data_IF_457559581308
#
_entry.id   IF_457559581308
#
_cell.length_a   1.000
_cell.length_b   1.000
_cell.length_c   1.000
_cell.angle_alpha   90.00
_cell.angle_beta   90.00
_cell.angle_gamma   90.00
#
_symmetry.space_group_name_H-M   'P 1'
#
loop_
_entity.id
_entity.type
_entity.pdbx_description
1 polymer ?
#
# COMPACT_ATOMS: atom_id res chain seq x y z
N UNK A 1 15.99 34.38 -20.38
CA UNK A 1 14.37 34.42 -21.26
C UNK A 1 13.78 33.00 -20.61
N UNK A 2 12.86 32.74 -19.62
CA UNK A 2 12.21 31.83 -19.51
C UNK A 2 11.20 30.95 -20.80
N UNK A 3 11.86 30.25 -21.61
CA UNK A 3 10.72 29.68 -22.38
C UNK A 3 9.60 28.45 -21.99
N UNK A 4 8.67 29.70 -21.20
CA UNK A 4 7.49 29.07 -21.40
C UNK A 4 6.73 28.25 -22.32
N UNK A 5 6.78 27.08 -22.07
CA UNK A 5 6.63 25.59 -22.96
C UNK A 5 4.99 26.42 -23.35
N UNK A 6 4.84 26.86 -24.36
CA UNK A 6 2.83 26.47 -24.12
C UNK A 6 2.46 25.52 -24.17
N UNK A 7 1.66 25.39 -23.07
CA UNK A 7 0.43 23.91 -23.31
C UNK A 7 -0.14 23.87 -23.99
N UNK A 8 -0.11 22.63 -24.69
CA UNK A 8 -0.85 22.71 -25.99
C UNK A 8 -2.42 21.68 -25.97
N UNK A 9 -2.26 20.80 -24.73
CA UNK A 9 -3.17 20.15 -24.68
C UNK A 9 -3.45 19.57 -22.94
N UNK A 10 -4.17 19.04 -21.74
CA UNK A 10 -3.74 18.80 -20.66
C UNK A 10 -2.78 17.95 -20.78
N UNK A 11 -2.00 18.78 -19.59
CA UNK A 11 -0.43 17.69 -19.19
C UNK A 11 -0.67 17.65 -17.63
N UNK A 12 -0.36 16.14 -17.59
CA UNK A 12 -0.37 15.24 -16.00
C UNK A 12 1.53 15.57 -15.96
N UNK A 13 1.85 15.67 -14.61
CA UNK A 13 2.97 16.00 -14.43
C UNK A 13 3.24 15.31 -13.17
N UNK A 14 4.07 14.00 -13.33
CA UNK A 14 4.61 13.51 -11.96
C UNK A 14 6.28 13.85 -11.37
N UNK A 15 6.17 14.64 -9.95
CA UNK A 15 6.94 14.70 -9.51
C UNK A 15 7.62 13.99 -8.45
N UNK A 16 8.94 13.44 -9.54
CA UNK A 16 9.87 12.06 -8.05
C UNK A 16 10.43 12.83 -7.22
N UNK A 17 10.53 13.90 -7.70
CA UNK A 17 11.32 14.82 -6.04
C UNK A 17 10.74 14.80 -5.07
N UNK A 18 9.27 15.14 -5.08
CA UNK A 18 8.07 15.03 -4.16
C UNK A 18 7.92 13.90 -3.75
N UNK A 19 8.14 12.45 -4.11
CA UNK A 19 8.26 11.45 -3.85
C UNK A 19 8.77 11.02 -3.25
N UNK A 20 10.56 11.17 -3.65
CA UNK A 20 12.18 11.17 -3.02
C UNK A 20 12.00 11.76 -1.33
N UNK A 21 11.28 13.26 -1.17
CA UNK A 21 11.14 13.68 -0.31
C UNK A 21 10.18 13.24 0.85
N UNK A 22 8.80 12.36 0.10
CA UNK A 22 7.97 12.05 1.07
C UNK A 22 8.39 10.98 1.05
N UNK A 23 8.93 9.61 1.14
CA UNK A 23 9.62 8.13 1.32
C UNK A 23 10.67 8.87 2.60
N UNK A 24 11.77 9.65 2.02
CA UNK A 24 12.72 9.97 3.26
C UNK A 24 11.99 10.56 4.93
N UNK A 25 10.90 11.89 4.73
CA UNK A 25 10.02 11.87 6.14
C UNK A 25 9.27 10.51 6.27
N UNK A 26 8.27 9.79 5.84
CA UNK A 26 8.09 8.72 6.40
C UNK A 26 9.00 7.76 6.87
N UNK A 27 9.93 7.39 6.33
CA UNK A 27 11.15 6.74 7.13
C UNK A 27 11.09 7.18 8.21
N UNK A 28 11.98 8.44 8.38
CA UNK A 28 12.12 9.11 9.79
C UNK A 28 11.16 8.71 10.16
N UNK A 29 9.86 9.35 10.15
CA UNK A 29 8.36 8.93 11.13
C UNK A 29 8.51 8.44 11.74
N UNK A 30 8.43 6.97 10.98
CA UNK A 30 8.07 5.36 11.00
C UNK A 30 8.97 4.35 12.35
N UNK A 31 10.69 5.23 12.01
CA UNK A 31 11.71 4.86 12.88
C UNK A 31 11.71 3.01 12.52
N UNK A 32 11.09 2.72 11.44
CA UNK A 32 11.28 1.25 11.10
C UNK A 32 11.39 0.58 9.70
N UNK A 33 11.74 -0.60 9.26
CA UNK A 33 11.55 -0.39 7.97
C UNK A 33 10.51 0.22 7.22
N UNK A 34 10.71 0.60 6.25
CA UNK A 34 9.71 1.11 5.33
C UNK A 34 9.60 0.43 3.48
N UNK A 35 7.94 -0.06 3.63
CA UNK A 35 7.37 -0.25 2.89
C UNK A 35 7.02 0.41 1.30
N UNK A 36 7.59 0.99 0.66
CA UNK A 36 6.47 1.43 -0.66
C UNK A 36 5.52 0.97 -1.11
N UNK A 37 4.31 1.23 -0.58
CA UNK A 37 2.85 0.35 -1.46
C UNK A 37 2.52 1.59 -3.11
N UNK A 38 2.82 0.84 -4.26
CA UNK A 38 2.61 1.24 -4.90
C UNK A 38 2.12 0.47 -6.21
N UNK A 39 0.91 -0.34 -5.64
CA UNK A 39 -0.50 -0.29 -6.52
C UNK A 39 -1.06 0.29 -7.08
N UNK A 40 -2.14 -0.06 -7.95
CA UNK A 40 -2.79 0.80 -8.75
C UNK A 40 -1.91 1.80 -9.63
N UNK A 41 -0.68 0.89 -10.64
CA UNK A 41 0.06 2.05 -11.01
C UNK A 41 0.82 3.04 -9.95
N UNK A 42 1.28 2.88 -9.48
CA UNK A 42 2.06 3.84 -8.42
C UNK A 42 0.58 4.91 -7.85
N UNK A 43 -0.43 4.87 -7.62
CA UNK A 43 -1.54 5.45 -8.05
C UNK A 43 -2.01 6.48 -8.67
N UNK A 44 -1.70 5.89 -10.46
CA UNK A 44 -1.70 6.56 -11.60
C UNK A 44 -0.38 7.41 -11.32
N UNK A 45 1.15 7.57 -10.42
CA UNK A 45 2.45 7.80 -10.33
C UNK A 45 3.20 7.23 -11.59
N UNK A 46 3.35 6.28 -12.20
CA UNK A 46 3.68 4.78 -13.37
C UNK A 46 4.39 4.03 -11.59
N UNK A 47 4.03 3.23 -11.57
CA UNK A 47 4.03 2.27 -10.58
C UNK A 47 6.01 2.08 -10.25
N UNK A 48 6.61 1.63 -11.55
CA UNK A 48 8.26 1.63 -11.38
C UNK A 48 9.00 2.86 -11.32
N UNK A 49 8.79 3.52 -12.15
CA UNK A 49 9.80 5.31 -11.31
C UNK A 49 9.02 5.76 -10.16
N UNK A 50 7.83 5.79 -9.57
CA UNK A 50 7.75 5.63 -8.18
C UNK A 50 8.72 4.42 -7.77
N UNK A 51 8.39 3.40 -7.59
CA UNK A 51 8.92 2.33 -6.64
C UNK A 51 10.62 2.02 -6.85
N UNK A 52 11.69 2.99 -8.45
CA UNK A 52 12.87 2.90 -8.41
C UNK A 52 13.29 3.91 -7.01
N UNK A 53 12.40 5.11 -7.43
CA UNK A 53 12.85 6.44 -6.34
C UNK A 53 12.39 5.89 -5.26
N UNK A 54 10.99 5.47 -4.73
CA UNK A 54 11.57 5.24 -2.98
C UNK A 54 12.56 3.95 -2.78
N UNK A 55 13.05 3.02 -3.36
CA UNK A 55 13.54 2.22 -3.16
C UNK A 55 15.44 3.18 -2.98
N UNK A 56 15.46 4.31 -3.65
CA UNK A 56 16.52 5.13 -4.25
C UNK A 56 16.53 6.31 -2.62
N UNK A 57 15.40 5.98 -2.14
CA UNK A 57 15.59 6.90 -1.22
C UNK A 57 14.89 6.54 0.73
N UNK A 58 15.45 5.26 0.45
CA UNK A 58 15.35 4.70 1.77
C UNK A 58 14.21 3.79 2.25
N UNK A 59 13.05 3.79 1.21
CA UNK A 59 12.38 2.23 1.61
C UNK A 59 12.74 1.15 0.99
N UNK A 60 12.65 0.03 1.81
CA UNK A 60 13.45 -1.36 1.71
C UNK A 60 12.71 -2.39 1.20
N UNK A 61 11.26 -2.63 0.65
CA UNK A 61 10.52 -3.17 0.37
C UNK A 61 9.79 -2.29 -0.31
N UNK A 62 8.83 -3.31 -1.53
CA UNK A 62 7.95 -2.81 -2.21
C UNK A 62 6.40 -3.86 -2.14
N UNK A 63 5.23 -3.03 -2.21
CA UNK A 63 4.13 -3.81 -1.55
C UNK A 63 3.31 -3.11 -3.42
N UNK A 64 2.77 -4.45 -3.37
CA UNK A 64 1.45 -4.27 -4.54
C UNK A 64 -0.23 -4.90 -3.72
N UNK A 65 -0.90 -4.83 -4.65
CA UNK A 65 -2.56 -5.34 -4.33
C UNK A 65 -2.53 -6.47 -4.84
N UNK A 66 -2.22 -7.11 -6.32
CA UNK A 66 -2.18 -8.11 -6.81
C UNK A 66 -0.58 -8.63 -6.97
N UNK A 67 -0.52 -9.83 -7.82
CA UNK A 67 0.68 -10.81 -8.22
C UNK A 67 1.02 -10.16 -9.42
N UNK A 68 -0.55 -9.68 -10.25
CA UNK A 68 -0.08 -8.77 -11.75
C UNK A 68 0.79 -7.49 -11.90
N UNK A 69 0.36 -6.31 -10.59
CA UNK A 69 1.41 -5.28 -10.55
C UNK A 69 2.70 -6.26 -10.13
N UNK A 70 3.08 -7.11 -9.27
CA UNK A 70 4.01 -7.42 -8.89
C UNK A 70 4.82 -7.89 -10.01
N UNK A 71 4.11 -8.99 -10.74
CA UNK A 71 4.98 -9.18 -12.13
C UNK A 71 5.55 -8.03 -13.11
N UNK A 72 4.45 -7.11 -13.18
CA UNK A 72 4.92 -5.92 -13.97
C UNK A 72 6.24 -5.30 -13.58
N UNK A 73 6.24 -4.81 -12.16
CA UNK A 73 7.42 -4.86 -11.16
C UNK A 73 8.59 -5.13 -12.17
N UNK A 74 8.75 -6.53 -11.90
CA UNK A 74 9.65 -7.30 -12.10
C UNK A 74 9.71 -7.71 -13.38
N UNK A 75 9.32 -7.77 -14.07
CA UNK A 75 9.62 -7.36 -15.83
C UNK A 75 9.92 -6.17 -16.38
N UNK A 76 9.91 -4.93 -15.38
CA UNK A 76 10.15 -3.50 -15.55
C UNK A 76 11.62 -3.61 -14.82
N UNK A 77 12.26 -4.72 -14.63
CA UNK A 77 13.32 -4.17 -13.71
C UNK A 77 13.49 -4.13 -12.45
N UNK A 78 12.38 -4.48 -11.50
CA UNK A 78 13.07 -4.16 -9.96
C UNK A 78 12.84 -5.95 -9.71
N UNK A 79 14.05 -5.97 -10.08
CA UNK A 79 14.64 -7.44 -10.09
C UNK A 79 15.18 -7.93 -8.00
N UNK A 80 15.65 -6.83 -7.68
CA UNK A 80 16.51 -7.41 -6.29
C UNK A 80 15.53 -7.04 -5.31
N UNK A 81 14.48 -5.96 -4.83
CA UNK A 81 13.77 -5.49 -3.92
C UNK A 81 12.86 -6.43 -3.64
N UNK A 82 12.74 -6.88 -2.12
CA UNK A 82 11.90 -7.62 -1.51
C UNK A 82 10.73 -6.85 -1.60
N UNK A 83 9.41 -7.67 -2.05
CA UNK A 83 8.18 -7.61 -2.74
C UNK A 83 6.83 -7.93 -2.16
N UNK A 84 5.91 -7.51 -1.97
CA UNK A 84 5.04 -8.07 -1.48
C UNK A 84 3.72 -8.09 -1.82
N UNK A 85 2.68 -9.67 -2.18
CA UNK A 85 1.55 -8.69 -2.50
C UNK A 85 0.43 -9.80 -1.67
N UNK A 86 -0.56 -9.02 -1.71
CA UNK A 86 -1.48 -9.41 -0.31
C UNK A 86 -3.06 -9.16 -1.04
N UNK A 87 -3.63 -9.16 -1.73
CA UNK A 87 -5.57 -8.84 -2.23
C UNK A 87 -5.15 -9.97 -3.48
N UNK A 88 -4.52 -11.66 -3.46
CA UNK A 88 -5.04 -12.07 -4.55
C UNK A 88 -6.36 -12.86 -4.81
N UNK A 89 -6.93 -13.20 -5.82
CA UNK A 89 -8.21 -13.94 -5.99
C UNK A 89 -7.78 -15.48 -5.67
N UNK A 90 -8.48 -16.59 -6.20
CA UNK A 90 -7.80 -18.07 -5.28
C UNK A 90 -7.36 -18.40 -6.44
N UNK A 91 -7.76 -18.04 -7.89
CA UNK A 91 -7.21 -18.54 -9.49
C UNK A 91 -5.94 -17.50 -9.91
N UNK A 92 -5.45 -16.71 -9.03
CA UNK A 92 -4.28 -16.11 -9.27
C UNK A 92 -2.66 -17.32 -9.47
N UNK A 93 -2.29 -16.64 -10.31
CA UNK A 93 -0.62 -17.14 -10.50
C UNK A 93 0.40 -17.03 -9.50
N UNK A 94 0.03 -18.28 -8.55
CA UNK A 94 1.08 -18.03 -7.25
C UNK A 94 2.11 -18.36 -7.59
N UNK A 95 2.13 -19.80 -8.89
CA UNK A 95 3.40 -20.38 -9.23
C UNK A 95 4.53 -19.16 -9.88
N UNK A 96 3.97 -18.41 -10.55
CA UNK A 96 4.81 -17.00 -11.51
C UNK A 96 5.62 -16.57 -9.90
N UNK A 97 4.49 -15.67 -9.05
CA UNK A 97 5.17 -14.83 -8.06
C UNK A 97 5.71 -15.76 -7.11
N UNK A 98 5.71 -16.61 -7.05
CA UNK A 98 6.96 -17.61 -6.25
C UNK A 98 8.22 -17.62 -7.13
N UNK A 99 7.76 -18.04 -8.52
CA UNK A 99 9.48 -17.75 -9.47
C UNK A 99 9.67 -17.17 -9.67
N UNK A 100 9.14 -16.03 -9.39
CA UNK A 100 9.91 -14.14 -9.73
C UNK A 100 9.99 -13.88 -7.83
N UNK A 101 10.00 -14.59 -7.11
CA UNK A 101 10.80 -14.04 -5.24
C UNK A 101 9.36 -13.24 -4.94
N UNK A 102 8.31 -13.13 -5.31
CA UNK A 102 7.42 -12.60 -4.58
C UNK A 102 6.80 -12.94 -2.97
N UNK A 103 6.64 -12.20 -2.38
CA UNK A 103 6.25 -12.64 -0.84
C UNK A 103 4.79 -12.70 -1.18
N UNK A 104 3.79 -13.43 -0.44
CA UNK A 104 2.29 -13.89 -0.92
C UNK A 104 1.66 -13.32 0.71
N UNK A 105 1.06 -12.48 0.92
CA UNK A 105 -0.19 -12.49 1.98
C UNK A 105 -0.81 -13.70 1.94
N UNK A 106 -0.70 -14.74 3.28
CA UNK A 106 -2.06 -15.71 3.71
C UNK A 106 -3.39 -15.09 3.92
N UNK A 107 -3.96 -14.78 3.95
CA UNK A 107 -5.36 -14.65 4.03
C UNK A 107 -6.40 -15.78 4.67
N UNK A 108 -6.39 -16.85 4.39
CA UNK A 108 -7.12 -17.76 4.28
C UNK A 108 -6.21 -19.13 4.37
N UNK A 109 -6.83 -20.29 4.89
CA UNK A 109 -6.65 -21.60 4.69
C UNK A 109 -6.72 -21.79 3.42
N UNK A 110 -7.48 -21.55 2.16
CA UNK A 110 -7.40 -21.91 1.09
C UNK A 110 -6.38 -21.18 0.59
N UNK A 111 -6.25 -19.95 0.50
CA UNK A 111 -4.99 -19.59 0.37
C UNK A 111 -3.30 -20.58 0.42
N UNK A 112 -3.77 -20.24 1.55
CA UNK A 112 -2.07 -21.32 2.30
C UNK A 112 -2.27 -22.78 1.43
N UNK A 113 -3.39 -23.53 1.47
CA UNK A 113 -3.10 -24.45 0.16
C UNK A 113 -3.05 -24.52 -1.10
N UNK A 114 -3.35 -23.08 -1.40
CA UNK A 114 -3.11 -23.27 -3.30
C UNK A 114 -1.51 -22.95 -3.03
N UNK A 115 -0.95 -22.38 -2.50
CA UNK A 115 0.51 -21.55 -1.92
C UNK A 115 1.23 -22.95 -2.14
N UNK A 116 0.66 -23.42 -1.39
CA UNK A 116 1.62 -24.66 -0.86
C UNK A 116 1.71 -25.35 -2.12
N UNK A 117 0.36 -25.50 -3.31
CA UNK A 117 0.46 -26.57 -4.03
C UNK A 117 1.79 -25.99 -5.38
N UNK A 118 1.42 -24.42 -5.52
CA UNK A 118 2.57 -23.81 -6.02
C UNK A 118 3.64 -23.97 -5.85
N UNK A 119 3.96 -23.57 -4.76
CA UNK A 119 5.58 -24.10 -4.12
C UNK A 119 5.93 -25.44 -4.35
N UNK A 120 5.42 -26.12 -4.58
CA UNK A 120 5.65 -27.45 -5.11
C UNK A 120 6.18 -27.71 -6.75
N UNK A 121 5.14 -27.30 -7.24
CA UNK A 121 5.64 -27.06 -8.65
C UNK A 121 6.63 -25.89 -8.90
N UNK A 122 6.80 -24.96 -8.47
CA UNK A 122 7.62 -24.40 -8.47
C UNK A 122 9.19 -24.16 -8.22
N UNK A 123 9.14 -25.51 -7.78
CA UNK A 123 10.35 -26.42 -6.69
C UNK A 123 10.84 -25.33 -5.96
N UNK A 124 10.44 -24.56 -4.79
CA UNK A 124 11.15 -23.61 -4.11
C UNK A 124 10.12 -23.02 -3.11
N UNK A 125 10.64 -23.01 -1.44
CA UNK A 125 9.34 -22.81 -0.83
C UNK A 125 8.99 -20.74 -1.26
N UNK A 126 8.18 -20.78 -0.38
CA UNK A 126 6.85 -20.10 -1.35
C UNK A 126 7.25 -18.93 0.27
N UNK A 127 7.64 -17.64 0.26
CA UNK A 127 8.18 -16.62 1.35
C UNK A 127 6.37 -16.46 1.35
N UNK A 128 6.14 -16.35 2.87
CA UNK A 128 4.70 -15.45 3.39
C UNK A 128 4.54 -14.47 4.11
N UNK A 129 3.40 -13.74 4.32
CA UNK A 129 2.77 -12.76 5.02
C UNK A 129 1.78 -13.33 5.99
N UNK A 130 1.57 -14.10 7.26
CA UNK A 130 -0.24 -14.18 7.68
C UNK A 130 -0.48 -13.21 7.67
N UNK A 131 -1.80 -12.99 7.33
CA UNK A 131 -2.75 -11.95 7.38
C UNK A 131 -3.78 -11.93 8.17
N UNK A 132 -3.59 -11.24 9.49
CA UNK A 132 -4.88 -11.41 10.23
C UNK A 132 -5.77 -10.29 9.99
N UNK A 133 -7.48 -10.38 9.91
CA UNK A 133 -8.34 -9.90 10.11
C UNK A 133 -8.00 -8.88 11.47
N UNK A 134 -8.52 -7.43 11.63
CA UNK A 134 -8.44 -7.31 12.55
C UNK A 134 -9.57 -6.72 13.25
N UNK A 135 -10.60 -6.35 12.10
CA UNK A 135 -12.17 -5.83 12.20
C UNK A 135 -12.44 -4.92 11.05
N UNK A 136 -11.39 -4.81 10.37
CA UNK A 136 -11.53 -4.06 9.10
C UNK A 136 -12.73 -5.03 8.22
N UNK A 137 -12.68 -6.30 8.02
CA UNK A 137 -13.50 -7.22 7.14
C UNK A 137 -13.57 -6.68 5.43
N UNK A 138 -12.06 -6.57 5.37
CA UNK A 138 -12.05 -6.42 3.77
C UNK A 138 -10.99 -7.96 3.13
N UNK A 139 -10.48 -8.21 3.74
CA UNK A 139 -9.45 -9.49 3.83
C UNK A 139 -8.46 -9.61 5.29
N UNK A 140 -8.19 -10.72 4.94
CA UNK A 140 -7.43 -11.32 6.28
C UNK A 140 -7.94 -12.53 6.95
N UNK A 141 -7.22 -13.34 7.53
CA UNK A 141 -7.83 -14.30 8.37
C UNK A 141 -8.75 -14.12 9.06
N UNK A 142 -9.77 -14.64 9.47
CA UNK A 142 -11.28 -14.25 10.77
C UNK A 142 -10.27 -14.71 11.68
N UNK A 143 -10.29 -13.64 13.37
CA UNK A 143 -9.68 -14.72 14.56
C UNK A 143 -10.57 -16.09 15.26
N UNK A 144 -11.64 -16.48 14.78
CA UNK A 144 -11.85 -18.82 14.48
C UNK A 144 -11.09 -19.33 13.94
N UNK A 145 -10.01 -18.49 13.03
CA UNK A 145 -9.11 -19.69 11.82
C UNK A 145 -7.74 -19.31 11.93
N UNK A 146 -7.63 -18.12 13.25
CA UNK A 146 -5.96 -17.98 13.29
C UNK A 146 -5.47 -18.72 13.66
N UNK A 147 -5.67 -19.47 14.98
CA UNK A 147 -5.38 -20.69 14.92
C UNK A 147 -4.56 -21.61 14.43
N UNK A 148 -5.79 -22.12 13.71
CA UNK A 148 -5.82 -23.35 12.29
C UNK A 148 -4.69 -22.68 11.30
N UNK A 149 -5.07 -21.86 10.93
CA UNK A 149 -3.56 -21.06 9.81
C UNK A 149 -2.70 -20.94 10.99
N UNK A 150 -2.19 -20.67 11.65
CA UNK A 150 -1.02 -20.75 12.60
C UNK A 150 0.03 -21.99 12.44
N UNK A 151 -1.00 -22.94 13.06
CA UNK A 151 -0.60 -24.39 13.06
C UNK A 151 -0.88 -25.17 11.33
N UNK A 152 -1.46 -24.73 10.76
CA UNK A 152 -1.16 -25.84 9.40
C UNK A 152 0.26 -24.86 8.75
N UNK A 153 0.53 -23.28 8.84
CA UNK A 153 1.41 -22.68 8.27
C UNK A 153 2.58 -23.29 8.89
N UNK A 154 2.74 -23.59 9.82
CA UNK A 154 4.25 -24.06 11.21
C UNK A 154 4.34 -25.80 10.42
N UNK A 155 3.32 -26.37 10.32
CA UNK A 155 3.38 -27.87 9.79
C UNK A 155 4.01 -27.68 8.14
N UNK A 156 3.71 -26.26 7.27
CA UNK A 156 4.03 -26.16 5.79
C UNK A 156 5.42 -26.00 5.89
N UNK A 157 6.10 -25.08 6.75
CA UNK A 157 7.26 -24.40 6.57
C UNK A 157 8.19 -25.33 7.88
N UNK A 158 7.77 -26.02 8.28
CA UNK A 158 9.09 -27.38 8.95
C UNK A 158 8.91 -28.42 7.84
N UNK A 159 7.71 -28.52 6.97
CA UNK A 159 8.16 -29.42 5.93
C UNK A 159 8.31 -29.11 4.32
N UNK A 160 9.45 -27.54 4.41
CA UNK A 160 10.44 -26.74 3.64
C UNK A 160 9.28 -26.36 2.84
N UNK A 161 7.97 -26.25 2.87
CA UNK A 161 7.02 -26.14 1.62
C UNK A 161 6.60 -24.40 1.69
N UNK A 162 6.73 -23.72 2.32
CA UNK A 162 6.36 -22.28 3.05
C UNK A 162 7.99 -22.09 3.82
N UNK A 163 7.84 -20.57 3.74
CA UNK A 163 8.57 -19.76 4.83
C UNK A 163 7.77 -18.43 5.85
N UNK A 164 7.73 -18.88 6.56
CA UNK A 164 6.30 -17.76 7.66
C UNK A 164 7.66 -16.56 7.48
N UNK A 165 7.48 -15.40 6.64
CA UNK A 165 8.76 -14.38 6.86
C UNK A 165 7.99 -13.56 7.61
N UNK A 166 6.38 -13.31 7.83
CA UNK A 166 5.79 -11.89 8.14
C UNK A 166 4.24 -12.46 9.09
N UNK A 167 3.82 -11.08 9.37
CA UNK A 167 2.60 -11.31 9.77
C UNK A 167 2.17 -9.61 9.89
N UNK A 168 0.85 -9.45 9.08
CA UNK A 168 0.28 -8.49 8.71
C UNK A 168 -0.96 -8.28 9.08
N UNK A 169 -1.26 -6.73 8.99
CA UNK A 169 -2.62 -6.86 9.70
C UNK A 169 -3.07 -5.03 8.72
N UNK A 170 -4.49 -4.65 9.00
CA UNK A 170 -4.39 -3.45 8.78
C UNK A 170 -5.52 -2.52 9.43
N UNK A 171 -5.21 -1.46 9.81
CA UNK A 171 -6.06 -0.70 10.71
C UNK A 171 -7.21 -0.07 9.98
N UNK A 172 -8.56 -0.01 9.71
CA UNK A 172 -9.44 0.73 8.92
C UNK A 172 -9.64 1.73 9.74
N UNK A 173 -9.06 2.17 10.60
CA UNK A 173 -9.91 3.82 11.07
C UNK A 173 -8.53 4.67 11.48
N UNK A 174 -7.42 4.36 11.08
CA UNK A 174 -6.31 4.90 11.48
C UNK A 174 -6.29 6.11 10.81
N UNK A 175 -7.22 6.91 10.09
CA UNK A 175 -7.16 8.39 9.71
C UNK A 175 -7.51 8.83 10.83
N UNK A 176 -8.47 8.61 11.62
CA UNK A 176 -9.48 9.48 12.81
C UNK A 176 -8.42 8.70 14.18
N UNK A 177 -7.38 9.36 14.31
CA UNK A 177 -6.40 8.33 15.83
C UNK A 177 -7.25 8.30 16.60
N UNK A 178 -8.38 9.13 17.22
CA UNK A 178 -8.80 8.54 18.55
C UNK A 178 -9.52 7.25 18.27
N UNK A 179 -10.12 7.30 17.29
CA UNK A 179 -11.25 6.39 17.06
C UNK A 179 -10.92 4.77 17.91
N UNK A 180 -11.44 4.24 18.69
CA UNK A 180 -11.54 3.14 19.66
C UNK A 180 -11.40 1.83 19.21
N UNK A 181 -11.60 1.56 17.69
CA UNK A 181 -11.59 0.40 16.75
C UNK A 181 -9.82 0.49 16.42
N UNK A 182 -9.11 1.10 16.35
CA UNK A 182 -7.15 1.34 16.57
C UNK A 182 -6.42 0.51 17.76
N UNK A 183 -7.30 0.69 18.72
CA UNK A 183 -6.90 0.14 20.01
C UNK A 183 -7.39 -1.25 19.73
N UNK A 184 -8.44 -1.60 19.34
CA UNK A 184 -9.06 -2.94 19.44
C UNK A 184 -8.31 -3.68 18.22
N UNK A 185 -7.72 -3.15 17.07
CA UNK A 185 -7.43 -3.20 16.33
C UNK A 185 -5.81 -3.50 15.98
N UNK A 186 -4.80 -3.21 17.04
CA UNK A 186 -3.44 -2.85 17.92
C UNK A 186 -3.14 -4.18 18.77
N UNK A 187 -4.36 -4.24 19.76
CA UNK A 187 -3.86 -5.64 20.47
C UNK A 187 -4.48 -6.75 19.74
N UNK A 188 -5.24 -6.89 18.51
CA UNK A 188 -5.82 -7.96 18.27
C UNK A 188 -5.17 -8.45 17.26
N UNK A 189 -3.86 -7.36 16.56
CA UNK A 189 -2.54 -7.68 16.46
C UNK A 189 -1.48 -8.12 17.11
N UNK A 190 -0.94 -7.48 18.14
CA UNK A 190 -0.66 -7.81 19.51
C UNK A 190 -1.04 -9.78 19.79
N UNK A 191 -2.38 -10.02 20.10
CA UNK A 191 -2.47 -11.33 20.26
C UNK A 191 -2.61 -12.30 18.97
N UNK A 192 -2.51 -11.92 17.73
CA UNK A 192 -2.43 -12.92 16.47
C UNK A 192 -0.71 -13.07 16.64
N UNK A 193 -0.04 -11.99 16.87
CA UNK A 193 1.22 -12.24 17.02
C UNK A 193 1.96 -12.98 17.91
N UNK A 194 1.08 -13.13 18.87
CA UNK A 194 1.30 -14.20 20.78
C UNK A 194 1.23 -15.21 20.15
N UNK A 195 0.06 -15.85 19.31
CA UNK A 195 -0.47 -16.97 18.83
C UNK A 195 0.85 -17.59 17.96
N UNK A 196 0.71 -16.86 16.98
CA UNK A 196 1.66 -17.40 15.65
C UNK A 196 2.94 -18.02 16.64
N UNK A 197 3.38 -16.98 17.23
CA UNK A 197 4.71 -17.90 18.00
C UNK A 197 5.02 -18.81 19.10
N UNK A 198 2.98 -19.13 19.64
CA UNK A 198 2.88 -19.65 20.50
C UNK A 198 2.98 -21.37 19.68
N UNK A 199 2.66 -20.94 18.40
CA UNK A 199 3.12 -22.21 17.27
C UNK A 199 4.02 -22.16 16.80
N UNK A 200 5.33 -21.78 17.54
CA UNK A 200 6.52 -22.09 16.62
C UNK A 200 7.17 -21.13 15.84
N UNK A 201 6.03 -20.31 15.14
CA UNK A 201 6.44 -19.38 13.75
C UNK A 201 7.70 -18.15 14.76
N UNK A 202 8.10 -18.02 13.96
CA UNK A 202 9.18 -16.66 14.44
C UNK A 202 9.55 -15.96 13.07
N UNK A 203 8.22 -15.40 12.74
CA UNK A 203 8.35 -14.21 11.70
C UNK A 203 9.18 -12.98 12.01
N UNK A 204 9.93 -12.48 11.16
CA UNK A 204 10.89 -11.01 11.02
C UNK A 204 10.40 -10.31 11.13
N UNK A 205 9.22 -10.31 10.13
CA UNK A 205 8.55 -9.10 9.51
C UNK A 205 7.07 -8.68 10.17
N UNK A 206 7.04 -7.91 10.93
CA UNK A 206 5.85 -7.74 11.65
C UNK A 206 5.09 -6.04 10.91
N UNK A 207 4.50 -6.36 10.45
CA UNK A 207 3.98 -4.97 10.18
C UNK A 207 2.04 -4.36 9.49
N UNK A 208 2.09 -3.64 11.00
CA UNK A 208 0.72 -3.02 11.03
C UNK A 208 0.08 -1.78 10.41
N UNK A 209 1.19 -0.72 10.39
CA UNK A 209 0.86 1.10 10.06
C UNK A 209 0.96 1.46 9.04
N UNK A 210 0.07 1.73 8.42
CA UNK A 210 -0.33 2.37 7.00
C UNK A 210 0.37 3.66 7.30
N UNK A 211 0.21 4.93 5.86
CA UNK A 211 0.63 6.49 6.06
C UNK A 211 -0.43 6.93 7.50
N UNK A 212 -1.64 7.06 7.83
CA UNK A 212 -2.35 7.67 8.93
C UNK A 212 -1.74 7.30 10.06
N UNK A 213 -1.35 5.50 10.24
CA UNK A 213 -0.66 5.14 11.53
C UNK A 213 0.59 5.70 12.22
N UNK A 214 1.31 5.39 10.73
CA UNK A 214 3.00 5.76 10.97
C UNK A 214 2.58 7.83 11.56
N UNK A 215 2.17 8.63 10.45
CA UNK A 215 1.99 10.13 11.40
C UNK A 215 1.04 9.92 12.31
N UNK A 216 0.26 9.42 13.24
CA UNK A 216 -0.84 9.44 13.61
C UNK A 216 -0.70 8.33 15.12
N UNK A 217 -0.61 7.44 14.74
CA UNK A 217 -0.29 6.42 15.57
C UNK A 217 1.10 5.97 16.22
N UNK A 218 1.49 6.13 17.40
CA UNK A 218 2.79 5.50 17.69
C UNK A 218 2.19 4.21 18.14
N UNK A 219 1.67 3.85 18.63
CA UNK A 219 1.30 2.38 19.15
C UNK A 219 1.11 1.68 18.14
N UNK A 220 0.89 1.81 16.78
CA UNK A 220 0.59 0.85 15.96
C UNK A 220 1.99 0.58 15.28
N UNK A 221 3.13 1.29 15.60
CA UNK A 221 4.66 0.80 15.16
C UNK A 221 5.44 -0.57 15.58
N UNK A 222 5.63 -0.94 14.24
CA UNK A 222 6.09 -2.09 14.54
C UNK A 222 7.71 -2.36 13.58
N UNK A 223 7.91 -3.76 13.38
CA UNK A 223 9.30 -3.71 12.52
C UNK A 223 9.34 -2.85 11.31
N UNK A 224 8.22 -3.01 10.35
CA UNK A 224 8.17 -2.60 9.31
C UNK A 224 6.95 -1.48 8.68
N UNK A 225 6.76 -0.62 8.57
CA UNK A 225 5.41 0.11 8.04
C UNK A 225 5.48 0.33 6.30
N UNK A 226 4.12 0.28 6.08
CA UNK A 226 3.89 0.48 4.92
C UNK A 226 3.26 1.57 4.48
N UNK A 227 3.78 2.03 3.85
CA UNK A 227 3.05 3.62 2.47
C UNK A 227 2.60 3.87 1.54
N UNK A 228 1.77 4.21 1.36
CA UNK A 228 0.85 3.99 -0.25
C UNK A 228 0.93 6.17 -0.20
N UNK A 229 -0.68 6.04 0.25
CA UNK A 229 -1.14 7.39 0.30
C UNK A 229 0.14 8.43 0.39
N UNK A 230 1.01 8.62 1.58
CA UNK A 230 1.79 9.28 1.82
C UNK A 230 2.72 9.82 0.68
N UNK A 231 3.22 8.85 0.07
CA UNK A 231 4.36 8.53 -1.14
C UNK A 231 4.08 9.88 -2.04
N UNK A 232 2.76 10.31 -2.22
CA UNK A 232 1.99 10.61 -3.31
C UNK A 232 1.37 12.23 -2.39
N UNK A 233 1.91 12.50 -1.29
CA UNK A 233 1.74 13.85 -0.43
C UNK A 233 0.35 13.94 0.30
N UNK A 234 -0.37 13.03 0.31
CA UNK A 234 -1.69 12.44 1.32
C UNK A 234 -1.46 12.37 2.15
N UNK A 235 -1.87 13.14 3.25
CA UNK A 235 -1.97 12.59 4.70
C UNK A 235 -3.41 12.99 5.12
N UNK A 236 -4.01 11.19 5.18
CA UNK A 236 -5.41 11.42 5.47
C UNK A 236 -5.76 11.40 6.98
N UNK A 237 -4.54 11.49 8.06
CA UNK A 237 -4.72 11.94 9.46
C UNK A 237 -4.96 13.33 9.77
N UNK A 238 -4.58 13.97 8.41
CA UNK A 238 -4.51 15.66 8.71
C UNK A 238 -3.93 16.58 9.55
N UNK A 239 -2.18 15.32 9.74
CA UNK A 239 -1.44 15.65 11.25
C UNK A 239 -0.57 17.26 10.44
N UNK A 240 -0.80 17.81 9.30
CA UNK A 240 0.11 18.91 9.05
C UNK A 240 1.68 18.45 8.94
N UNK A 241 1.65 17.20 8.38
CA UNK A 241 3.01 16.36 8.10
C UNK A 241 3.62 17.11 6.67
N UNK A 242 4.93 17.30 6.63
CA UNK A 242 5.11 18.06 5.63
C UNK A 242 5.64 17.51 4.18
N UNK A 243 4.48 16.66 3.72
CA UNK A 243 4.43 15.77 2.75
C UNK A 243 4.18 16.92 1.31
N UNK A 244 4.49 16.52 0.66
CA UNK A 244 4.85 17.15 -0.82
C UNK A 244 3.49 16.47 -1.85
N UNK A 245 2.61 16.80 -2.47
CA UNK A 245 1.73 16.93 -3.33
C UNK A 245 2.92 16.37 -4.76
N UNK A 246 2.71 15.16 -5.05
CA UNK A 246 3.50 14.81 -6.62
C UNK A 246 3.02 14.77 -7.82
N UNK A 247 1.50 15.27 -7.75
CA UNK A 247 1.37 15.51 -9.55
C UNK A 247 0.89 16.87 -9.63
N UNK A 248 0.73 17.43 -10.49
CA UNK A 248 0.86 18.94 -10.87
C UNK A 248 -0.51 18.28 -12.23
N UNK A 249 -1.66 18.87 -12.64
CA UNK A 249 -2.21 18.77 -13.56
C UNK A 249 -2.36 20.66 -14.09
N UNK A 250 -2.30 20.65 -15.72
CA UNK A 250 -2.50 21.75 -16.22
C UNK A 250 -3.12 21.76 -17.42
N UNK A 251 -3.80 22.62 -17.96
CA UNK A 251 -4.48 22.76 -19.22
C UNK A 251 -4.38 23.98 -19.52
N UNK A 252 -4.43 24.02 -20.79
CA UNK A 252 -4.96 25.40 -21.60
C UNK A 252 -5.77 26.10 -21.23
N UNK A 253 -6.16 27.40 -21.02
CA UNK A 253 -7.28 27.96 -21.35
C UNK A 253 -7.82 28.37 -22.41
N UNK A 254 -9.29 27.71 -22.52
CA UNK A 254 -9.75 27.85 -23.99
C UNK A 254 -10.45 29.17 -24.34
N UNK A 255 -11.13 29.45 -23.03
CA UNK A 255 -12.25 30.58 -23.36
C UNK A 255 -12.07 31.38 -22.26
N UNK A 256 -12.52 32.72 -22.42
CA UNK A 256 -12.53 33.75 -20.52
C UNK A 256 -13.53 34.49 -21.00
N UNK A 257 -14.45 34.52 -20.18
CA UNK A 257 -15.33 35.30 -20.01
C UNK A 257 -15.99 36.06 -18.91
N UNK A 258 -16.83 36.98 -18.37
CA UNK A 258 -17.14 37.45 -17.56
C UNK A 258 -18.97 37.19 -17.64
N UNK A 259 -19.50 36.75 -16.29
CA UNK A 259 -20.91 36.49 -16.21
C UNK A 259 -21.43 37.18 -15.26
N UNK A 260 -22.93 37.34 -14.94
CA UNK A 260 -23.30 38.04 -14.08
C UNK A 260 -24.09 37.22 -13.05
N UNK A 261 -24.00 37.91 -11.54
CA UNK A 261 -24.48 36.55 -10.91
C UNK A 261 -26.07 35.91 -11.46
N UNK A 262 -26.01 34.75 -10.77
CA UNK A 262 -27.01 34.24 -11.28
C UNK A 262 -27.28 33.06 -12.29
N UNK A 263 -25.86 33.56 -13.53
CA UNK A 263 -26.08 32.54 -14.29
C UNK A 263 -25.30 31.33 -14.07
N UNK A 264 -26.08 30.50 -15.11
CA UNK A 264 -26.16 28.91 -14.70
C UNK A 264 -24.88 28.38 -15.16
N UNK A 265 -23.92 27.55 -14.88
CA UNK A 265 -22.80 26.79 -15.10
C UNK A 265 -22.72 25.18 -15.53
N UNK A 266 -22.65 25.02 -16.95
CA UNK A 266 -22.28 23.67 -17.06
C UNK A 266 -23.55 23.17 -17.07
N UNK A 267 -23.47 21.63 -17.41
CA UNK A 267 -24.84 20.83 -17.73
C UNK A 267 -25.44 20.95 -16.28
N UNK A 268 -27.06 20.73 -15.91
CA UNK A 268 -27.81 20.65 -15.57
C UNK A 268 -27.91 21.79 -14.55
N UNK A 269 -27.57 22.96 -14.91
CA UNK A 269 -27.25 24.42 -13.82
C UNK A 269 -26.61 24.18 -12.92
N UNK A 270 -25.60 23.15 -12.69
CA UNK A 270 -25.19 22.38 -10.86
C UNK A 270 -24.78 23.45 -10.58
N UNK A 271 -24.18 24.41 -10.96
CA UNK A 271 -23.61 26.09 -10.29
C UNK A 271 -24.22 26.48 -10.79
N UNK A 272 -24.59 27.49 -9.94
CA UNK A 272 -25.00 29.28 -10.42
C UNK A 272 -24.30 29.75 -9.36
N UNK A 273 -23.98 31.33 -10.26
CA UNK A 273 -23.27 32.32 -9.78
C UNK A 273 -23.79 33.26 -8.70
N UNK A 274 -23.18 33.22 -7.76
CA UNK A 274 -23.86 34.05 -6.50
C UNK A 274 -23.60 35.71 -6.66
N UNK A 275 -22.25 35.84 -7.73
CA UNK A 275 -22.01 37.22 -8.02
C UNK A 275 -21.70 37.41 -9.38
N UNK A 276 -20.57 38.58 -10.04
CA UNK A 276 -20.14 38.70 -10.84
C UNK A 276 -19.50 37.90 -11.12
N UNK A 277 -18.69 36.96 -11.61
CA UNK A 277 -17.63 36.10 -11.93
C UNK A 277 -16.91 35.88 -13.40
N UNK A 278 -15.61 35.72 -13.16
CA UNK A 278 -14.75 35.56 -14.15
C UNK A 278 -14.76 34.06 -14.62
N UNK A 279 -14.82 33.43 -15.93
CA UNK A 279 -15.19 32.11 -16.13
C UNK A 279 -13.37 31.68 -16.73
N UNK A 280 -13.00 31.00 -16.55
CA UNK A 280 -11.90 30.54 -17.64
C UNK A 280 -11.83 28.59 -17.84
#
# INVERSE_FOLDING_TARGET
MSHSQRISAPTLRVDLSAVAHNVRLLRQRSGSELMAVVKADGFGHDATAVAATALANGATWLGTATIDEALTLRADGIEQAPLLAWLHPLDADFEAAIRAGVDLAVPSLEHLQLIRYAARRAGRPAAVHLHADLGMSRDGCPPADWIRLCHDAERLQSGGTVEVVGIMGHLGCAATPNHPQNRVGIEAFARSTAVARAHGLRPRWRHLAATPAVLALPAARAVMARVGAGLYGIDPARTSAPLRGAVTLSAPVVAVREVDAGTPIGYDAAYVTPGRTRLA
#
